data_IF_872715162211
#
_entry.id   IF_872715162211
#
_cell.length_a   1.000
_cell.length_b   1.000
_cell.length_c   1.000
_cell.angle_alpha   90.00
_cell.angle_beta   90.00
_cell.angle_gamma   90.00
#
_symmetry.space_group_name_H-M   'P 1'
#
loop_
_entity.id
_entity.type
_entity.pdbx_description
1 polymer ?
#
# COMPACT_ATOMS: atom_id res chain seq x y z
N UNK A 1 30.56 -22.72 -6.84
CA UNK A 1 29.39 -21.84 -7.23
C UNK A 1 28.44 -22.46 -6.59
N UNK A 2 28.27 -23.52 -6.00
CA UNK A 2 27.63 -24.34 -5.05
C UNK A 2 27.74 -23.83 -3.35
N UNK A 3 28.38 -23.36 -3.20
CA UNK A 3 28.80 -22.77 -1.33
C UNK A 3 28.29 -21.56 -1.74
N UNK A 4 28.04 -20.63 -2.80
CA UNK A 4 27.15 -19.33 -2.16
C UNK A 4 25.82 -19.12 -2.43
N UNK A 5 25.05 -20.32 -3.04
CA UNK A 5 23.60 -20.40 -3.16
C UNK A 5 23.43 -20.83 -1.92
N UNK A 6 23.94 -21.80 -1.20
CA UNK A 6 23.97 -22.55 0.15
C UNK A 6 23.60 -21.25 1.29
N UNK A 7 24.84 -20.53 1.03
CA UNK A 7 24.92 -19.21 2.12
C UNK A 7 23.97 -18.36 1.80
N UNK A 8 23.35 -17.91 0.83
CA UNK A 8 22.00 -17.21 0.19
C UNK A 8 20.75 -17.58 0.57
N UNK A 9 20.71 -18.95 0.95
CA UNK A 9 19.61 -19.96 1.50
C UNK A 9 19.30 -19.76 2.90
N UNK A 10 20.23 -19.77 3.22
CA UNK A 10 20.67 -20.02 4.79
C UNK A 10 20.73 -18.59 6.05
N UNK A 11 21.04 -17.52 4.85
CA UNK A 11 20.58 -16.22 5.37
C UNK A 11 19.38 -15.31 5.23
N UNK A 12 18.84 -15.94 3.75
CA UNK A 12 17.24 -15.79 4.54
C UNK A 12 16.67 -16.17 4.96
N UNK A 13 17.13 -16.87 5.36
CA UNK A 13 16.44 -18.37 6.25
C UNK A 13 16.22 -17.59 8.01
N UNK A 14 17.42 -17.12 8.69
CA UNK A 14 18.39 -16.29 9.66
C UNK A 14 17.45 -15.24 10.06
N UNK A 15 17.71 -14.39 8.87
CA UNK A 15 16.95 -12.84 8.87
C UNK A 15 15.69 -12.14 9.11
N UNK A 16 14.46 -13.09 9.27
CA UNK A 16 13.43 -12.79 9.36
C UNK A 16 12.49 -13.53 10.91
N UNK A 17 13.90 -13.89 11.50
CA UNK A 17 13.12 -14.44 13.28
C UNK A 17 13.88 -12.64 14.04
N UNK A 18 13.08 -12.08 14.23
CA UNK A 18 13.11 -10.48 15.11
C UNK A 18 13.21 -11.70 16.12
N UNK A 19 14.13 -11.00 16.62
CA UNK A 19 14.92 -11.46 17.55
C UNK A 19 14.70 -9.93 18.57
N UNK A 20 13.68 -10.35 19.53
CA UNK A 20 12.85 -9.04 19.98
C UNK A 20 14.04 -8.25 20.95
N UNK A 21 15.31 -8.65 20.63
CA UNK A 21 16.14 -8.58 21.86
C UNK A 21 17.11 -7.31 22.16
N UNK A 22 17.30 -6.98 20.66
CA UNK A 22 18.39 -5.75 19.92
C UNK A 22 17.64 -4.43 19.89
N UNK A 23 17.97 -4.24 20.88
CA UNK A 23 17.76 -2.48 21.16
C UNK A 23 18.69 -1.40 20.56
N UNK A 24 17.91 -0.12 20.15
CA UNK A 24 18.92 1.18 19.65
C UNK A 24 19.69 1.16 21.02
N UNK A 25 20.44 1.25 21.24
CA UNK A 25 21.26 2.12 22.34
C UNK A 25 21.94 3.25 22.41
N UNK A 26 21.39 3.87 21.02
CA UNK A 26 21.70 5.44 21.29
C UNK A 26 20.61 6.36 21.36
N UNK A 27 20.85 7.23 22.19
CA UNK A 27 19.76 8.58 22.48
C UNK A 27 19.44 9.02 21.19
N UNK A 28 18.06 9.48 20.65
CA UNK A 28 16.99 9.89 21.87
C UNK A 28 16.27 8.47 21.31
N UNK A 29 16.41 7.49 20.78
CA UNK A 29 16.27 5.74 20.63
C UNK A 29 16.05 5.00 21.44
N UNK A 30 16.85 4.69 22.77
CA UNK A 30 16.95 4.21 23.49
C UNK A 30 15.95 2.97 23.74
N UNK A 31 16.19 1.65 23.75
CA UNK A 31 15.04 1.12 24.35
C UNK A 31 13.97 0.52 22.71
N UNK A 32 14.16 1.11 21.90
CA UNK A 32 12.91 0.73 20.57
C UNK A 32 13.80 -0.95 20.02
N UNK A 33 13.03 -1.40 19.48
CA UNK A 33 14.02 -2.51 18.98
C UNK A 33 14.39 -1.35 17.40
N UNK A 34 15.29 -2.36 16.54
CA UNK A 34 16.40 -2.12 15.77
C UNK A 34 14.69 -2.56 14.74
N UNK A 35 14.16 -3.18 14.28
CA UNK A 35 12.93 -3.79 13.79
C UNK A 35 12.06 -2.51 13.19
N UNK A 36 11.68 -1.86 14.91
CA UNK A 36 9.87 -1.38 14.65
C UNK A 36 11.20 0.26 14.91
N UNK A 37 12.83 0.75 14.59
CA UNK A 37 13.04 1.82 14.69
C UNK A 37 13.26 1.71 12.57
N UNK A 38 13.44 0.88 12.23
CA UNK A 38 13.77 0.83 10.81
C UNK A 38 12.33 0.83 10.37
N UNK A 39 10.88 0.30 10.34
CA UNK A 39 10.15 0.13 10.01
C UNK A 39 9.55 2.09 9.90
N UNK A 40 10.10 2.62 11.16
CA UNK A 40 9.44 4.02 11.00
C UNK A 40 10.00 4.88 10.62
N UNK A 41 11.35 4.89 10.04
CA UNK A 41 12.43 5.69 9.26
C UNK A 41 11.98 5.24 7.66
N UNK A 42 11.89 4.24 7.84
CA UNK A 42 11.23 3.72 6.16
C UNK A 42 9.76 4.48 5.64
N UNK A 43 8.66 3.94 6.75
CA UNK A 43 7.13 4.85 6.73
C UNK A 43 7.72 6.94 6.87
N UNK A 44 8.27 7.00 7.28
CA UNK A 44 8.66 8.50 7.34
C UNK A 44 9.50 8.72 5.58
N UNK A 45 10.43 8.15 4.92
CA UNK A 45 10.77 8.32 3.94
C UNK A 45 9.71 7.89 2.63
N UNK A 46 8.69 7.05 2.87
CA UNK A 46 7.44 6.94 2.23
C UNK A 46 6.58 8.40 2.20
N UNK A 47 6.43 8.98 3.68
CA UNK A 47 5.29 9.79 3.77
C UNK A 47 6.62 11.68 3.01
N UNK A 48 7.54 11.40 2.81
CA UNK A 48 7.94 12.35 2.10
C UNK A 48 8.22 12.38 0.86
N UNK A 49 8.00 10.77 0.44
CA UNK A 49 8.19 10.87 -1.00
C UNK A 49 7.01 10.99 -1.79
N UNK A 50 5.87 10.82 -1.24
CA UNK A 50 4.48 11.02 -1.43
C UNK A 50 4.41 12.33 -1.40
N UNK A 51 4.70 12.68 -0.20
CA UNK A 51 4.36 14.54 -0.17
C UNK A 51 5.04 15.33 -1.09
N UNK A 52 6.24 14.40 -1.69
CA UNK A 52 7.10 15.52 -2.96
C UNK A 52 5.62 14.96 -4.43
N UNK A 53 5.22 13.77 -4.46
CA UNK A 53 4.63 13.70 -5.56
C UNK A 53 2.59 14.32 -5.60
N UNK A 54 2.38 14.35 -4.77
CA UNK A 54 1.13 15.55 -3.96
C UNK A 54 1.61 16.85 -4.61
N UNK A 55 3.15 17.27 -3.79
CA UNK A 55 3.35 18.61 -4.13
C UNK A 55 3.70 18.97 -5.88
N UNK A 56 4.25 18.19 -6.17
CA UNK A 56 4.50 18.40 -7.60
C UNK A 56 2.99 18.24 -8.21
N UNK A 57 1.59 17.64 -8.10
CA UNK A 57 0.56 17.55 -8.96
C UNK A 57 -0.04 18.77 -8.75
N UNK A 58 -0.18 19.08 -7.35
CA UNK A 58 -0.59 20.71 -6.99
C UNK A 58 0.26 21.70 -7.69
N UNK A 59 1.30 21.97 -8.30
CA UNK A 59 2.26 22.73 -8.79
C UNK A 59 1.72 22.34 -10.08
N UNK A 60 1.70 21.43 -10.71
CA UNK A 60 1.22 21.38 -12.27
C UNK A 60 -0.40 21.72 -12.67
N UNK A 61 -1.11 21.43 -11.45
CA UNK A 61 -2.55 21.81 -11.30
C UNK A 61 -2.47 23.29 -11.87
N UNK A 62 -1.93 23.88 -10.73
CA UNK A 62 -2.36 25.16 -10.74
C UNK A 62 -1.76 26.32 -11.68
N UNK A 63 -0.22 25.24 -12.24
CA UNK A 63 0.20 26.27 -13.34
C UNK A 63 -0.45 25.93 -14.73
N UNK A 64 -1.08 24.73 -15.15
CA UNK A 64 -1.72 24.23 -16.04
C UNK A 64 -2.89 25.17 -16.48
N UNK A 65 -2.82 25.36 -17.83
CA UNK A 65 -4.01 26.17 -18.65
C UNK A 65 -5.19 25.30 -19.04
N UNK A 66 -4.31 24.31 -19.05
CA UNK A 66 -5.87 22.70 -19.75
C UNK A 66 -5.48 21.83 -18.68
N UNK A 67 -6.77 21.51 -18.03
CA UNK A 67 -7.06 20.99 -16.77
C UNK A 67 -8.81 19.64 -16.96
N UNK A 68 -8.94 18.98 -16.60
CA UNK A 68 -9.90 17.90 -16.74
C UNK A 68 -10.74 18.89 -16.28
N UNK A 69 -11.98 18.68 -16.55
CA UNK A 69 -13.20 19.78 -15.86
C UNK A 69 -13.53 18.84 -14.70
N UNK A 70 -14.30 19.32 -13.36
CA UNK A 70 -15.13 18.19 -12.39
C UNK A 70 -15.96 17.61 -12.86
N UNK A 71 -15.47 16.07 -12.48
CA UNK A 71 -16.71 15.14 -13.11
C UNK A 71 -15.80 14.77 -14.14
N UNK A 72 -14.86 14.81 -14.48
CA UNK A 72 -14.30 13.86 -15.18
C UNK A 72 -13.50 12.32 -15.21
N UNK A 73 -13.24 12.70 -13.88
CA UNK A 73 -13.00 11.31 -13.15
C UNK A 73 -14.16 10.74 -12.51
N UNK A 74 -14.62 9.51 -12.12
CA UNK A 74 -15.89 9.26 -11.55
C UNK A 74 -15.82 9.12 -9.94
N UNK A 75 -16.54 9.77 -9.88
CA UNK A 75 -16.71 10.09 -8.21
C UNK A 75 -17.00 8.84 -7.11
N UNK A 76 -18.00 8.19 -8.11
CA UNK A 76 -18.50 6.99 -8.03
C UNK A 76 -17.97 5.80 -7.67
N UNK A 77 -16.77 5.73 -8.40
CA UNK A 77 -15.73 4.64 -8.88
C UNK A 77 -14.65 5.27 -7.69
N UNK A 78 -14.14 6.40 -7.68
CA UNK A 78 -13.33 6.63 -6.23
C UNK A 78 -13.54 6.41 -4.82
N UNK A 79 -14.87 6.95 -4.88
CA UNK A 79 -16.14 6.50 -3.00
C UNK A 79 -16.02 4.89 -3.04
N UNK A 80 -16.11 4.13 -3.91
CA UNK A 80 -16.28 2.73 -3.53
C UNK A 80 -14.68 2.53 -3.26
N UNK A 81 -13.48 2.51 -3.78
CA UNK A 81 -12.22 2.18 -4.07
C UNK A 81 -11.89 2.77 -2.30
N UNK A 82 -12.57 3.81 -2.17
CA UNK A 82 -12.04 4.16 -0.87
C UNK A 82 -12.42 3.65 0.22
N UNK A 83 -13.62 3.19 0.15
CA UNK A 83 -14.83 2.18 0.79
C UNK A 83 -13.63 0.57 1.16
N UNK A 84 -13.23 0.32 -0.33
CA UNK A 84 -12.52 -0.82 -0.34
C UNK A 84 -11.58 -1.28 0.58
N UNK A 85 -10.68 -0.16 0.60
CA UNK A 85 -9.19 0.19 1.03
C UNK A 85 -9.19 0.27 2.69
N UNK A 86 -10.70 1.48 2.82
CA UNK A 86 -10.81 1.03 4.42
C UNK A 86 -11.63 -0.07 4.78
N UNK A 87 -12.21 -0.92 4.54
CA UNK A 87 -12.71 -2.14 4.60
C UNK A 87 -11.22 -3.27 4.75
N UNK A 88 -10.57 -2.70 3.83
CA UNK A 88 -9.32 -4.23 4.60
C UNK A 88 -8.40 -3.51 5.20
N UNK A 89 -8.42 -2.33 5.54
CA UNK A 89 -7.60 -1.77 6.73
C UNK A 89 -8.22 -2.24 8.33
N UNK A 90 -9.55 -1.96 7.88
CA UNK A 90 -10.33 -2.86 9.31
C UNK A 90 -9.74 -4.51 9.46
N UNK A 91 -9.78 -5.34 8.21
CA UNK A 91 -9.34 -6.97 8.21
C UNK A 91 -7.83 -6.75 8.56
N UNK A 92 -7.12 -5.99 8.27
CA UNK A 92 -5.65 -5.99 8.45
C UNK A 92 -5.35 -5.91 10.19
N UNK A 93 -6.50 -5.03 10.59
CA UNK A 93 -6.41 -5.18 12.41
C UNK A 93 -6.80 -6.35 13.14
N UNK A 94 -7.67 -6.60 12.29
CA UNK A 94 -8.47 -8.02 12.88
C UNK A 94 -7.36 -9.19 12.37
N UNK A 95 -6.38 -9.32 11.26
CA UNK A 95 -5.42 -10.37 11.89
C UNK A 95 -4.06 -10.17 13.01
N UNK A 96 -3.94 -8.78 12.95
CA UNK A 96 -3.22 -8.50 13.97
C UNK A 96 -4.14 -8.91 15.89
N UNK A 97 -4.73 -8.60 16.13
CA UNK A 97 -5.90 -9.05 17.05
C UNK A 97 -6.08 -10.20 17.22
N UNK A 98 -6.37 -11.11 16.50
CA UNK A 98 -6.43 -12.69 16.10
C UNK A 98 -5.09 -13.41 16.01
N UNK A 99 -4.10 -12.60 15.71
CA UNK A 99 -2.57 -13.01 16.20
C UNK A 99 -2.35 -13.06 17.53
N UNK A 100 -2.69 -11.82 18.05
CA UNK A 100 -1.75 -11.69 19.44
C UNK A 100 -2.87 -12.69 20.70
N UNK A 101 -4.36 -13.07 20.21
CA UNK A 101 -4.48 -14.00 21.05
C UNK A 101 -4.86 -15.07 20.47
N UNK A 102 -3.94 -15.66 19.29
CA UNK A 102 -3.37 -17.06 18.53
C UNK A 102 -4.37 -17.78 17.81
N UNK A 103 -5.30 -17.16 17.12
CA UNK A 103 -6.68 -17.28 16.66
C UNK A 103 -5.75 -17.63 15.39
N UNK A 104 -5.51 -18.87 14.87
CA UNK A 104 -5.31 -19.49 13.18
C UNK A 104 -6.33 -19.06 12.28
N UNK A 105 -7.78 -19.24 12.85
CA UNK A 105 -8.82 -19.25 11.37
C UNK A 105 -8.87 -18.11 11.32
N UNK A 106 -8.63 -17.13 12.81
CA UNK A 106 -8.90 -15.61 12.44
C UNK A 106 -7.62 -14.73 11.60
N UNK A 107 -6.25 -15.58 12.20
CA UNK A 107 -5.25 -14.53 10.70
C UNK A 107 -5.26 -15.08 9.88
N UNK A 108 -5.84 -16.14 9.10
CA UNK A 108 -6.14 -16.77 7.93
C UNK A 108 -7.23 -15.74 7.50
N UNK A 109 -8.11 -16.07 7.44
CA UNK A 109 -9.84 -15.35 7.27
C UNK A 109 -9.66 -13.63 7.19
N UNK A 110 -8.42 -12.99 8.27
CA UNK A 110 -8.64 -11.76 7.78
C UNK A 110 -7.23 -11.27 6.86
N UNK A 111 -6.61 -11.81 6.78
CA UNK A 111 -5.11 -11.77 5.89
C UNK A 111 -5.88 -12.17 4.48
N UNK A 112 -6.73 -12.83 3.94
CA UNK A 112 -6.83 -13.05 2.91
C UNK A 112 -8.25 -11.92 2.89
N UNK A 113 -9.46 -11.81 3.90
CA UNK A 113 -10.03 -10.50 3.36
C UNK A 113 -8.93 -9.17 2.96
N UNK A 114 -8.06 -9.13 3.71
CA UNK A 114 -7.50 -7.74 3.25
C UNK A 114 -6.61 -8.25 1.72
N UNK A 115 -6.38 -9.16 1.28
CA UNK A 115 -5.65 -9.76 0.22
C UNK A 115 -6.62 -9.30 -1.28
N UNK A 116 -8.03 -10.17 -0.90
CA UNK A 116 -9.09 -9.99 -1.91
C UNK A 116 -9.64 -8.62 -1.71
N UNK A 117 -9.29 -7.88 -0.82
CA UNK A 117 -10.00 -6.57 -1.00
C UNK A 117 -8.97 -5.19 -1.61
N UNK A 118 -7.58 -5.59 -1.27
CA UNK A 118 -6.98 -4.71 -2.11
C UNK A 118 -6.33 -5.40 -3.56
N UNK A 119 -6.12 -6.63 -4.25
CA UNK A 119 -6.67 -7.27 -5.20
C UNK A 119 -7.78 -6.71 -6.28
N UNK A 120 -9.01 -6.49 -5.49
CA UNK A 120 -10.04 -5.90 -5.96
C UNK A 120 -9.71 -4.37 -6.15
N UNK A 121 -9.10 -3.85 -5.28
CA UNK A 121 -9.24 -2.23 -5.78
C UNK A 121 -7.81 -2.63 -6.28
N UNK A 122 -6.93 -3.02 -6.70
CA UNK A 122 -6.03 -2.84 -8.18
C UNK A 122 -6.84 -3.32 -9.14
N UNK A 123 -7.48 -4.19 -9.43
CA UNK A 123 -8.45 -4.75 -10.75
C UNK A 123 -9.72 -3.18 -11.16
N UNK A 124 -10.03 -3.02 -10.21
CA UNK A 124 -10.96 -1.50 -9.99
C UNK A 124 -10.11 -0.52 -10.67
N UNK A 125 -8.86 -0.21 -10.30
CA UNK A 125 -7.85 0.91 -10.78
C UNK A 125 -7.49 0.52 -12.24
N UNK A 126 -6.97 -0.44 -12.66
CA UNK A 126 -6.78 -1.40 -13.96
C UNK A 126 -7.82 -0.68 -14.75
N UNK A 127 -8.91 -1.34 -14.48
CA UNK A 127 -10.55 -0.81 -15.53
C UNK A 127 -10.25 0.31 -15.64
N UNK A 128 -10.20 1.63 -14.94
CA UNK A 128 -10.44 3.15 -14.84
C UNK A 128 -9.35 3.62 -15.28
N UNK A 129 -8.07 2.82 -15.42
CA UNK A 129 -6.82 3.31 -16.39
C UNK A 129 -7.21 3.55 -17.62
N UNK A 130 -7.56 2.13 -17.51
CA UNK A 130 -8.09 1.57 -19.57
C UNK A 130 -9.21 2.30 -20.04
N UNK A 131 -9.68 3.04 -18.94
CA UNK A 131 -11.30 3.99 -19.58
C UNK A 131 -10.47 5.04 -19.90
N UNK A 132 -9.45 5.52 -19.11
CA UNK A 132 -9.33 6.93 -19.52
C UNK A 132 -8.59 7.15 -20.01
N UNK A 133 -7.44 6.02 -20.50
CA UNK A 133 -6.72 6.08 -21.44
C UNK A 133 -7.13 5.90 -23.33
N UNK A 134 -8.00 5.08 -23.42
CA UNK A 134 -8.92 4.74 -24.79
C UNK A 134 -10.15 5.98 -24.82
N UNK A 135 -10.70 6.50 -23.86
CA UNK A 135 -11.20 7.75 -23.98
C UNK A 135 -12.63 6.44 -24.25
N UNK A 136 -13.28 5.67 -24.18
CA UNK A 136 -14.93 5.25 -24.91
C UNK A 136 -15.85 5.56 -24.00
N UNK A 137 -15.90 6.17 -22.73
CA UNK A 137 -16.79 6.85 -22.31
C UNK A 137 -17.07 8.66 -22.06
N UNK A 138 -16.04 8.65 -22.97
CA UNK A 138 -15.26 10.17 -22.43
C UNK A 138 -16.19 11.17 -23.97
N UNK A 139 -16.30 10.49 -24.79
CA UNK A 139 -17.02 11.06 -26.31
C UNK A 139 -18.15 12.27 -25.64
N UNK A 140 -17.93 13.90 -26.34
CA UNK A 140 -16.68 14.06 -27.33
C UNK A 140 -15.35 14.36 -26.78
N UNK A 141 -14.73 14.14 -25.43
CA UNK A 141 -13.95 14.32 -25.14
C UNK A 141 -12.74 13.91 -25.31
N UNK A 142 -12.57 12.12 -25.84
CA UNK A 142 -11.94 11.12 -25.83
C UNK A 142 -10.57 11.23 -24.80
N UNK A 143 -9.80 10.29 -25.23
CA UNK A 143 -8.45 10.00 -24.20
C UNK A 143 -8.09 11.38 -23.17
N UNK A 144 -7.53 10.94 -22.07
CA UNK A 144 -7.15 11.86 -20.97
C UNK A 144 -5.85 11.93 -21.69
N UNK A 145 -5.06 11.68 -22.35
CA UNK A 145 -3.65 12.02 -22.80
C UNK A 145 -3.70 12.82 -23.95
N UNK A 146 -4.34 12.87 -24.74
CA UNK A 146 -4.88 14.05 -26.27
C UNK A 146 -5.33 15.37 -25.80
N UNK A 147 -6.13 15.57 -24.32
CA UNK A 147 -6.64 16.47 -23.86
C UNK A 147 -6.17 17.24 -23.03
N UNK A 148 -5.73 16.21 -22.17
CA UNK A 148 -4.46 16.98 -21.08
C UNK A 148 -3.49 16.31 -20.41
N UNK A 149 -2.62 15.82 -21.11
CA UNK A 149 -1.76 15.51 -21.12
C UNK A 149 -0.74 15.41 -19.92
N UNK A 150 -0.59 17.04 -18.90
CA UNK A 150 -0.08 16.86 -17.85
C UNK A 150 -1.20 16.50 -16.95
N UNK A 151 -2.50 16.40 -17.32
CA UNK A 151 -3.16 15.75 -16.08
C UNK A 151 -3.10 14.20 -15.99
N UNK A 152 -3.27 13.70 -17.22
CA UNK A 152 -2.52 12.90 -17.53
C UNK A 152 -1.52 11.78 -17.04
N UNK A 153 -0.65 12.38 -17.10
CA UNK A 153 0.62 11.96 -16.82
C UNK A 153 0.88 12.39 -15.28
N UNK A 154 0.64 13.38 -14.52
CA UNK A 154 0.60 13.58 -13.15
C UNK A 154 -0.69 12.00 -12.59
N UNK A 155 -1.91 11.87 -13.16
CA UNK A 155 -2.55 11.24 -12.50
C UNK A 155 -2.06 9.87 -12.31
N UNK A 156 -1.50 9.19 -14.07
CA UNK A 156 -0.80 8.04 -13.57
C UNK A 156 0.14 7.42 -12.95
N UNK A 157 1.19 8.42 -12.69
CA UNK A 157 2.53 8.36 -12.10
C UNK A 157 1.63 8.08 -10.84
N UNK A 158 1.32 9.22 -10.04
CA UNK A 158 1.31 9.03 -8.82
C UNK A 158 -0.23 7.79 -7.98
N UNK A 159 -1.20 7.56 -9.03
CA UNK A 159 -1.57 6.35 -8.63
C UNK A 159 -0.79 5.30 -8.83
N UNK A 160 -0.06 4.94 -10.11
CA UNK A 160 0.76 4.32 -10.70
C UNK A 160 1.68 3.71 -9.23
N UNK A 161 2.57 5.09 -8.66
CA UNK A 161 3.47 4.33 -7.39
C UNK A 161 2.18 4.22 -6.74
N UNK A 162 1.57 4.95 -6.19
CA UNK A 162 0.66 3.86 -5.09
C UNK A 162 -0.13 3.03 -5.33
N UNK A 163 -0.55 2.40 -6.67
CA UNK A 163 -0.97 1.38 -6.97
C UNK A 163 0.66 -0.10 -7.00
N UNK A 164 1.71 0.19 -7.12
CA UNK A 164 2.97 -0.31 -7.15
C UNK A 164 3.00 -0.55 -5.22
N UNK A 165 2.64 0.16 -4.63
CA UNK A 165 2.65 0.00 -3.25
C UNK A 165 1.42 -1.02 -2.35
N UNK A 166 0.16 -0.51 -3.25
CA UNK A 166 -0.49 -1.95 -2.93
C UNK A 166 -0.67 -2.94 -3.02
N UNK A 167 0.32 -3.06 -4.49
CA UNK A 167 1.00 -4.63 -4.83
C UNK A 167 1.72 -4.86 -3.75
N UNK A 168 2.99 -3.69 -3.25
CA UNK A 168 4.08 -4.46 -2.14
C UNK A 168 3.43 -4.93 -0.98
N UNK A 169 2.37 -4.63 -0.80
CA UNK A 169 1.85 -5.30 0.32
C UNK A 169 0.95 -6.24 0.16
N UNK A 170 0.32 -6.18 -0.71
CA UNK A 170 -0.36 -8.06 -1.29
C UNK A 170 0.58 -8.68 -1.38
N UNK A 171 2.23 -8.65 -1.97
CA UNK A 171 3.19 -9.29 -1.69
C UNK A 171 3.56 -10.08 -0.55
N UNK A 172 3.30 -8.89 0.34
CA UNK A 172 3.81 -9.09 1.66
C UNK A 172 2.47 -10.07 2.78
N UNK A 173 1.26 -10.33 1.91
CA UNK A 173 0.36 -10.64 2.48
C UNK A 173 0.83 -12.24 2.12
N UNK A 174 0.64 -12.79 0.69
CA UNK A 174 1.27 -14.03 0.27
C UNK A 174 2.65 -14.47 0.79
N UNK A 175 3.36 -13.59 1.45
CA UNK A 175 4.68 -13.87 2.18
C UNK A 175 4.13 -14.42 3.52
N UNK A 176 3.20 -14.06 4.38
CA UNK A 176 2.67 -13.73 5.62
C UNK A 176 1.41 -15.25 5.57
N UNK A 177 1.15 -15.13 4.67
CA UNK A 177 -0.37 -16.38 4.95
C UNK A 177 0.40 -17.74 4.92
N UNK A 178 1.57 -18.11 4.12
CA UNK A 178 1.63 -19.51 4.16
C UNK A 178 2.53 -19.86 5.86
N UNK A 179 3.44 -19.18 6.16
CA UNK A 179 3.53 -18.63 7.74
C UNK A 179 2.63 -18.69 8.80
N UNK A 180 1.52 -18.27 8.82
CA UNK A 180 0.18 -18.16 9.21
C UNK A 180 -0.18 -19.51 9.25
N UNK A 181 -0.33 -20.50 8.14
CA UNK A 181 -0.56 -21.68 7.93
C UNK A 181 0.13 -22.71 9.06
N UNK A 182 1.33 -22.78 8.60
CA UNK A 182 2.33 -23.66 9.21
C UNK A 182 2.82 -23.30 10.33
N UNK A 183 2.59 -22.38 11.27
CA UNK A 183 3.33 -22.22 12.56
C UNK A 183 1.75 -22.57 13.52
N UNK A 184 3.10 -23.23 14.43
CA UNK A 184 2.09 -23.77 15.88
C UNK A 184 1.44 -22.78 16.83
N UNK A 185 2.30 -21.39 17.05
CA UNK A 185 2.50 -20.16 17.51
C UNK A 185 2.60 -18.75 17.35
N UNK A 186 0.94 -18.74 17.03
CA UNK A 186 0.79 -17.57 16.02
C UNK A 186 1.17 -15.57 16.48
N UNK A 187 1.60 -16.26 18.38
CA UNK A 187 1.76 -14.95 18.91
C UNK A 187 3.29 -14.17 18.41
N UNK A 188 4.17 -15.07 18.47
CA UNK A 188 5.62 -15.29 18.14
C UNK A 188 5.38 -14.26 16.74
N UNK A 189 4.18 -14.43 15.90
CA UNK A 189 3.93 -13.31 14.45
C UNK A 189 3.32 -12.34 14.93
N UNK A 190 2.63 -12.28 16.29
CA UNK A 190 2.14 -10.68 16.06
C UNK A 190 3.24 -9.66 15.88
N UNK A 191 4.07 -9.73 15.71
CA UNK A 191 5.28 -8.72 15.39
C UNK A 191 5.20 -8.11 14.14
N UNK A 192 5.45 -9.85 13.29
CA UNK A 192 5.31 -9.20 11.50
C UNK A 192 4.20 -8.77 11.07
N UNK A 193 3.31 -9.23 12.07
CA UNK A 193 1.93 -8.62 11.16
C UNK A 193 1.42 -7.21 11.80
N UNK A 194 1.93 -7.01 12.78
CA UNK A 194 2.33 -5.61 13.39
C UNK A 194 2.76 -4.41 12.19
N UNK A 195 3.86 -4.87 11.88
CA UNK A 195 4.88 -4.39 10.84
C UNK A 195 4.42 -4.02 9.36
N UNK A 196 3.38 -5.28 9.02
CA UNK A 196 2.23 -5.08 8.04
C UNK A 196 1.07 -4.22 7.91
N UNK A 197 0.56 -4.50 9.13
CA UNK A 197 -0.17 -3.34 9.20
C UNK A 197 -0.02 -1.94 9.55
N UNK A 198 0.95 -1.53 9.63
CA UNK A 198 1.71 -0.22 9.83
C UNK A 198 1.97 0.35 8.38
N UNK A 199 2.32 -0.73 7.92
CA UNK A 199 2.81 -0.30 5.93
C UNK A 199 1.43 -0.58 4.85
N UNK A 200 0.44 -1.21 5.38
CA UNK A 200 -0.42 -1.46 4.90
C UNK A 200 -1.75 -0.01 4.81
N UNK A 201 -1.78 -0.16 6.26
CA UNK A 201 -2.35 1.53 6.45
C UNK A 201 -1.63 3.26 6.27
N UNK A 202 -0.83 2.78 6.28
CA UNK A 202 0.37 4.15 5.36
C UNK A 202 0.12 4.15 4.21
N UNK A 203 -0.40 3.02 3.10
CA UNK A 203 -0.75 2.87 1.88
C UNK A 203 -2.19 3.70 1.85
N UNK A 204 -3.30 3.00 2.77
CA UNK A 204 -4.67 3.18 2.57
C UNK A 204 -4.51 5.12 2.91
N UNK A 205 -3.41 5.63 4.26
CA UNK A 205 -3.75 6.86 4.36
C UNK A 205 -3.75 8.06 3.02
N UNK A 206 -1.99 6.82 2.18
CA UNK A 206 -2.01 8.19 1.06
C UNK A 206 -2.96 7.97 0.03
N UNK A 207 -3.84 7.00 -0.35
CA UNK A 207 -5.25 7.00 -0.91
C UNK A 207 -6.03 7.54 -0.64
N UNK A 208 -6.34 8.23 0.74
CA UNK A 208 -7.63 9.11 1.61
C UNK A 208 -6.67 10.77 1.44
N UNK A 209 -5.66 10.72 1.07
CA UNK A 209 -4.98 11.97 0.47
C UNK A 209 -5.77 12.31 -1.36
N UNK A 210 -5.03 11.15 -2.12
CA UNK A 210 -5.34 10.48 -3.65
C UNK A 210 -6.60 11.45 -3.82
N UNK A 211 -7.45 10.40 -3.25
CA UNK A 211 -8.82 9.94 -3.64
C UNK A 211 -9.43 12.13 -3.51
N UNK A 212 -9.57 12.77 -2.75
CA UNK A 212 -9.92 14.36 -2.91
C UNK A 212 -9.66 14.65 -4.33
N UNK A 213 -8.01 14.58 -4.08
CA UNK A 213 -7.22 15.67 -5.10
C UNK A 213 -7.66 14.86 -6.49
N UNK A 214 -7.89 13.59 -6.77
CA UNK A 214 -7.99 13.99 -8.25
C UNK A 214 -9.29 13.92 -8.45
N UNK A 215 -10.40 13.27 -7.23
CA UNK A 215 -12.17 13.13 -7.72
C UNK A 215 -13.42 14.36 -7.71
N UNK A 216 -12.38 14.71 -6.23
CA UNK A 216 -13.50 16.25 -5.88
C UNK A 216 -13.07 17.64 -5.84
N UNK A 217 -11.19 17.73 -6.67
CA UNK A 217 -10.81 19.02 -6.86
C UNK A 217 -10.60 18.75 -8.00
#
# INVERSE_FOLDING_TARGET
MVIGLVGLYGYGRESFIVHEDEKVESWPFKAISRMRFGVWTFLASEIIFFGVLLSAYLFVRINSFAWPPLGYFDIGKGFLNTNILLTSSLTAVLALASAKVGSKTGVVASLLGTFALGAYFLYNKALEWEELAIGEHLAPIGSIFDNFPLAATSYYITTGVHGVHVFAGLAMIAYLLPRALKSADLRHQSQTILYFGLYWHFVDIVWIFLFPLFYLI
#
